data_IF_727084695502
#
_entry.id   IF_727084695502
#
_cell.length_a   1.000
_cell.length_b   1.000
_cell.length_c   1.000
_cell.angle_alpha   90.00
_cell.angle_beta   90.00
_cell.angle_gamma   90.00
#
_symmetry.space_group_name_H-M   'P 1'
#
loop_
_entity.id
_entity.type
_entity.pdbx_description
1 polymer ?
#
# COMPACT_ATOMS: atom_id res chain seq x y z
N UNK A 1 1.75 -32.19 -19.18
CA UNK A 1 2.88 -31.24 -18.73
C UNK A 1 1.93 -29.46 -18.49
N UNK A 2 2.19 -29.61 -16.93
CA UNK A 2 1.48 -28.36 -16.52
C UNK A 2 2.52 -26.99 -16.81
N UNK A 3 1.48 -25.90 -17.39
CA UNK A 3 2.14 -24.55 -17.66
C UNK A 3 3.03 -23.96 -16.47
N UNK A 4 4.45 -23.63 -16.82
CA UNK A 4 5.07 -23.48 -15.75
C UNK A 4 4.85 -22.35 -14.98
N UNK A 5 5.35 -22.10 -13.63
CA UNK A 5 4.96 -20.73 -13.30
C UNK A 5 5.85 -19.61 -12.96
N UNK A 6 5.58 -19.28 -14.95
CA UNK A 6 5.25 -17.54 -15.17
C UNK A 6 5.16 -16.37 -14.12
N UNK A 7 6.00 -16.48 -13.30
CA UNK A 7 5.68 -15.03 -12.98
C UNK A 7 4.60 -13.83 -13.14
N UNK A 8 3.75 -13.99 -12.23
CA UNK A 8 2.25 -13.00 -12.41
C UNK A 8 3.46 -11.44 -12.13
N UNK A 9 4.32 -11.33 -13.46
CA UNK A 9 5.12 -10.04 -13.18
C UNK A 9 4.23 -8.84 -13.95
N UNK A 10 3.97 -8.00 -13.25
CA UNK A 10 2.68 -7.12 -13.51
C UNK A 10 2.71 -6.50 -14.85
N UNK A 11 2.02 -7.61 -15.61
CA UNK A 11 1.63 -7.11 -17.14
C UNK A 11 0.55 -5.67 -17.02
N UNK A 12 1.05 -4.56 -16.38
CA UNK A 12 0.36 -3.36 -16.47
C UNK A 12 0.33 -3.15 -17.93
N UNK A 13 -1.39 -3.01 -18.38
CA UNK A 13 -1.97 -2.96 -19.45
C UNK A 13 -1.87 -1.12 -19.96
N UNK A 14 -0.64 -0.78 -20.47
CA UNK A 14 -0.38 0.65 -20.83
C UNK A 14 -1.25 1.07 -21.72
N UNK A 15 -2.39 -0.07 -22.47
CA UNK A 15 -3.10 0.88 -23.14
C UNK A 15 -5.11 0.35 -23.17
N UNK A 16 -5.35 1.76 -23.44
CA UNK A 16 -6.94 1.41 -23.29
C UNK A 16 -7.16 2.41 -24.95
N UNK A 17 -8.32 1.81 -25.36
CA UNK A 17 -8.24 1.96 -27.11
C UNK A 17 -8.72 3.92 -27.50
N UNK A 18 -8.24 4.95 -26.40
CA UNK A 18 -8.49 5.63 -27.23
C UNK A 18 -7.28 6.71 -26.61
N UNK A 19 -6.24 6.69 -26.73
CA UNK A 19 -5.06 8.14 -26.80
C UNK A 19 -4.56 8.65 -25.73
N UNK A 20 -5.20 8.18 -24.09
CA UNK A 20 -4.62 8.54 -22.95
C UNK A 20 -3.87 7.52 -22.58
N UNK A 21 -2.22 8.18 -22.40
CA UNK A 21 -1.80 6.96 -21.77
C UNK A 21 -2.11 6.96 -20.31
N UNK A 22 -2.41 5.52 -19.68
CA UNK A 22 -2.99 4.93 -18.86
C UNK A 22 -1.88 5.44 -17.53
N UNK A 23 -2.73 6.23 -16.61
CA UNK A 23 -2.08 7.13 -16.03
C UNK A 23 -2.18 6.16 -14.33
N UNK A 24 -0.47 6.00 -13.90
CA UNK A 24 -0.52 5.05 -12.60
C UNK A 24 -1.83 5.61 -11.35
N UNK A 25 -2.43 5.18 -10.83
CA UNK A 25 -3.48 5.85 -9.99
C UNK A 25 -2.97 5.37 -8.37
N UNK A 26 -2.43 5.77 -7.91
CA UNK A 26 -2.08 5.54 -5.97
C UNK A 26 -2.86 5.64 -4.94
N UNK A 27 -4.16 5.21 -4.59
CA UNK A 27 -4.63 5.52 -3.20
C UNK A 27 -4.36 5.35 -1.80
N UNK A 28 -3.77 6.11 -1.18
CA UNK A 28 -3.51 6.29 -0.05
C UNK A 28 -4.49 6.50 0.98
N UNK A 29 -4.61 5.40 1.84
CA UNK A 29 -5.66 5.31 3.06
C UNK A 29 -5.28 5.55 4.17
N UNK A 30 -5.77 6.42 4.93
CA UNK A 30 -5.49 5.90 6.81
C UNK A 30 -6.89 5.59 7.30
N UNK A 31 -6.34 5.30 8.44
CA UNK A 31 -7.79 4.57 9.39
C UNK A 31 -8.09 5.37 10.44
N UNK A 32 -7.77 6.75 9.85
CA UNK A 32 -8.08 8.21 10.83
C UNK A 32 -7.00 8.70 11.67
N UNK A 33 -6.04 8.21 11.63
CA UNK A 33 -4.62 8.87 11.63
C UNK A 33 -3.94 10.04 10.40
N UNK A 34 -4.67 10.08 9.53
CA UNK A 34 -4.26 10.46 8.43
C UNK A 34 -4.20 12.52 8.59
N UNK A 35 -3.98 12.99 9.15
CA UNK A 35 -3.91 13.99 9.54
C UNK A 35 -2.51 14.22 9.91
N UNK A 36 -1.54 12.88 10.33
CA UNK A 36 -0.49 13.20 10.44
C UNK A 36 0.64 13.28 8.97
N UNK A 37 1.27 14.81 9.18
CA UNK A 37 2.30 15.01 8.66
C UNK A 37 3.14 13.85 7.09
N UNK A 38 3.69 12.90 8.16
CA UNK A 38 4.41 11.58 7.68
C UNK A 38 3.36 11.42 6.68
N UNK A 39 1.82 10.71 6.98
CA UNK A 39 1.42 10.40 5.78
C UNK A 39 1.13 10.99 4.60
N UNK A 40 0.78 12.71 4.45
CA UNK A 40 0.69 13.17 3.79
C UNK A 40 1.88 13.10 2.87
N UNK A 41 2.87 13.28 3.22
CA UNK A 41 4.44 13.35 2.66
C UNK A 41 4.89 11.81 2.45
N UNK A 42 4.43 11.02 2.76
CA UNK A 42 4.23 9.23 1.92
C UNK A 42 4.22 9.34 1.01
N UNK A 43 2.48 9.46 0.89
CA UNK A 43 1.84 9.64 -0.59
C UNK A 43 2.25 10.74 -1.76
N UNK A 44 2.92 11.57 -1.74
CA UNK A 44 3.42 12.92 -2.11
C UNK A 44 5.00 12.35 -3.16
N UNK A 45 6.06 12.16 -1.80
CA UNK A 45 7.18 11.59 -1.88
C UNK A 45 7.32 10.50 -3.07
N UNK A 46 5.88 9.14 -2.86
CA UNK A 46 6.32 8.25 -3.58
C UNK A 46 5.44 8.53 -5.07
N UNK A 47 4.75 9.54 -5.58
CA UNK A 47 4.42 10.27 -6.44
C UNK A 47 5.15 11.08 -7.45
N UNK A 48 5.96 11.57 -6.30
CA UNK A 48 6.76 12.77 -7.00
C UNK A 48 8.20 11.42 -7.61
N UNK A 49 8.82 10.58 -6.72
CA UNK A 49 9.52 9.91 -7.43
C UNK A 49 9.31 8.73 -9.10
N UNK A 50 7.91 8.42 -8.84
CA UNK A 50 7.46 7.59 -9.55
C UNK A 50 7.09 8.76 -10.74
N UNK A 51 6.92 9.94 -10.84
CA UNK A 51 6.88 10.77 -11.43
C UNK A 51 8.42 10.94 -12.42
N UNK A 52 9.33 10.69 -11.53
CA UNK A 52 10.82 11.12 -11.85
C UNK A 52 11.14 9.61 -13.07
N UNK A 53 10.53 8.93 -12.89
CA UNK A 53 11.11 7.55 -13.67
C UNK A 53 10.30 7.71 -14.96
N UNK A 54 10.71 7.88 -16.14
CA UNK A 54 10.41 8.15 -17.35
C UNK A 54 9.09 7.68 -18.23
N UNK A 55 9.18 5.60 -17.58
CA UNK A 55 7.66 5.25 -18.23
C UNK A 55 6.74 5.12 -17.12
N UNK A 56 6.70 6.04 -16.08
CA UNK A 56 5.73 6.04 -14.51
C UNK A 56 5.90 7.45 -14.56
N UNK A 57 6.09 8.63 -15.80
CA UNK A 57 6.18 10.32 -15.54
C UNK A 57 4.66 10.81 -15.39
N UNK A 58 3.66 10.08 -15.69
CA UNK A 58 2.24 10.41 -15.88
C UNK A 58 1.22 9.56 -14.54
N UNK A 59 2.37 9.45 -13.44
CA UNK A 59 1.61 8.39 -12.00
C UNK A 59 1.05 9.83 -11.42
N UNK A 60 -0.02 9.68 -10.59
CA UNK A 60 -0.77 10.39 -9.52
C UNK A 60 -0.68 9.38 -8.39
N UNK A 61 -1.13 10.21 -7.37
CA UNK A 61 -1.68 10.02 -5.78
C UNK A 61 -2.90 10.73 -5.56
N UNK A 62 -3.95 10.18 -4.88
CA UNK A 62 -5.54 10.42 -4.26
C UNK A 62 -4.86 10.22 -2.88
N UNK A 63 -5.12 10.84 -1.80
CA UNK A 63 -5.00 10.57 -0.42
C UNK A 63 -6.53 10.84 0.14
N UNK A 64 -6.91 10.31 0.94
CA UNK A 64 -7.88 9.83 1.95
C UNK A 64 -7.56 9.95 3.74
N UNK A 65 -7.54 10.67 4.32
CA UNK A 65 -6.99 10.95 5.67
C UNK A 65 -8.30 10.29 6.54
N UNK A 66 -9.48 9.54 6.43
CA UNK A 66 -9.77 9.05 7.06
C UNK A 66 -11.02 8.01 6.19
N UNK A 67 -10.37 6.93 6.03
CA UNK A 67 -11.13 5.58 5.21
C UNK A 67 -11.87 4.89 5.69
N UNK A 68 -12.25 4.99 6.95
CA UNK A 68 -13.39 4.05 7.93
C UNK A 68 -15.05 3.96 7.04
N UNK A 69 -15.19 4.61 6.12
CA UNK A 69 -16.18 4.11 5.75
C UNK A 69 -16.39 3.93 4.46
N UNK A 70 -17.28 2.72 3.86
CA UNK A 70 -17.47 2.47 2.90
C UNK A 70 -17.77 3.44 1.67
N UNK A 71 -18.83 4.41 2.24
CA UNK A 71 -19.49 5.29 1.49
C UNK A 71 -18.07 6.83 1.24
N UNK A 72 -17.10 6.41 2.65
CA UNK A 72 -16.07 8.00 2.41
C UNK A 72 -14.86 7.25 1.18
N UNK A 73 -14.91 6.19 1.45
CA UNK A 73 -14.37 5.07 0.13
C UNK A 73 -14.70 5.44 -1.19
N UNK A 74 -15.98 5.58 -1.62
CA UNK A 74 -16.32 5.32 -2.45
C UNK A 74 -16.78 6.92 -3.31
N UNK A 75 -17.19 7.54 -2.32
CA UNK A 75 -17.60 8.89 -2.49
C UNK A 75 -15.88 10.16 -3.17
N UNK A 76 -14.67 9.20 -2.55
CA UNK A 76 -13.57 9.60 -2.66
C UNK A 76 -13.31 8.83 -4.10
N UNK A 77 -13.01 7.93 -4.39
CA UNK A 77 -13.31 7.59 -6.02
C UNK A 77 -13.97 8.14 -7.20
N UNK A 78 -15.09 8.27 -6.66
CA UNK A 78 -15.96 8.99 -7.66
C UNK A 78 -15.46 10.26 -8.42
N UNK A 79 -14.71 11.21 -7.24
CA UNK A 79 -13.92 12.48 -7.17
C UNK A 79 -12.26 12.26 -8.04
N UNK A 80 -11.88 11.02 -7.32
CA UNK A 80 -10.50 10.99 -8.10
C UNK A 80 -10.09 9.73 -9.28
N UNK A 81 -11.36 9.12 -9.34
CA UNK A 81 -11.09 7.96 -9.63
C UNK A 81 -10.53 6.53 -9.21
N UNK A 82 -10.77 5.66 -10.08
CA UNK A 82 -10.60 4.03 -8.93
C UNK A 82 -9.10 3.96 -9.38
N UNK A 83 -8.59 3.52 -8.16
CA UNK A 83 -7.02 3.33 -7.87
C UNK A 83 -6.29 2.21 -9.02
N UNK A 84 -5.34 2.30 -8.93
CA UNK A 84 -3.99 0.70 -9.70
C UNK A 84 -3.74 0.17 -8.28
N UNK A 85 -3.60 1.14 -7.39
CA UNK A 85 -2.58 0.36 -6.64
C UNK A 85 -3.43 1.13 -4.90
N UNK A 86 -3.58 0.45 -4.16
CA UNK A 86 -4.28 0.82 -2.83
C UNK A 86 -2.94 0.77 -2.01
N UNK A 87 -2.62 1.65 -0.80
CA UNK A 87 -1.75 1.72 0.09
C UNK A 87 -2.62 2.27 1.49
N UNK A 88 -2.54 0.82 2.12
CA UNK A 88 -3.18 1.02 3.82
C UNK A 88 -2.07 1.73 4.60
N UNK A 89 -2.16 2.78 4.93
CA UNK A 89 -1.25 3.74 5.74
C UNK A 89 -1.51 3.80 7.38
N UNK A 90 -1.13 2.93 8.43
CA UNK A 90 -1.42 3.26 9.60
C UNK A 90 -2.42 2.76 10.03
N UNK A 91 -3.23 2.09 9.36
CA UNK A 91 -4.45 1.34 9.14
C UNK A 91 -4.74 0.75 10.41
N UNK A 92 -4.98 1.39 11.66
CA UNK A 92 -5.74 0.41 12.67
C UNK A 92 -7.10 0.09 12.38
N UNK A 93 -7.57 -1.45 11.81
CA UNK A 93 -8.97 -1.50 12.75
C UNK A 93 -9.53 -0.69 13.61
N UNK A 94 -10.82 -0.30 13.75
CA UNK A 94 -11.08 0.31 15.05
C UNK A 94 -11.85 -0.86 16.13
N UNK A 95 -11.92 -1.94 15.72
CA UNK A 95 -11.93 -3.04 16.03
C UNK A 95 -11.06 -4.01 15.43
N UNK A 96 -10.50 -4.80 16.49
CA UNK A 96 -10.01 -6.36 16.57
C UNK A 96 -10.73 -7.03 15.26
N UNK A 97 -9.84 -7.64 14.14
CA UNK A 97 -10.76 -8.35 13.31
C UNK A 97 -11.49 -7.61 12.10
N UNK A 98 -11.76 -6.49 12.28
CA UNK A 98 -12.84 -5.56 10.87
C UNK A 98 -11.88 -5.13 9.90
N UNK A 99 -12.52 -5.26 8.72
CA UNK A 99 -11.92 -5.26 7.45
C UNK A 99 -11.85 -3.98 6.96
N UNK A 100 -10.31 -3.62 6.55
CA UNK A 100 -10.47 -2.46 6.25
C UNK A 100 -11.36 -1.47 4.75
N UNK A 101 -12.73 -0.93 4.93
CA UNK A 101 -13.32 -0.38 3.67
C UNK A 101 -12.70 0.13 2.98
N UNK A 102 -11.30 0.75 2.88
CA UNK A 102 -10.46 1.03 1.90
C UNK A 102 -9.96 -0.46 1.22
N UNK A 103 -9.63 -1.32 1.60
CA UNK A 103 -9.09 -2.71 1.38
C UNK A 103 -10.16 -3.39 0.52
N UNK A 104 -11.26 -3.62 0.82
CA UNK A 104 -12.65 -4.22 -0.02
C UNK A 104 -13.22 -3.42 -0.75
N UNK A 105 -12.97 -2.06 -1.02
CA UNK A 105 -13.58 -1.32 -2.07
C UNK A 105 -12.32 -1.12 -2.75
N UNK A 106 -11.00 -1.34 -2.63
CA UNK A 106 -9.99 -1.37 -3.45
C UNK A 106 -9.51 -2.56 -4.12
N UNK A 107 -10.22 -3.84 -3.48
CA UNK A 107 -10.28 -4.88 -4.24
C UNK A 107 -11.41 -4.98 -5.23
N UNK A 108 -12.58 -4.93 -5.15
CA UNK A 108 -13.60 -5.01 -5.83
C UNK A 108 -13.50 -4.05 -7.19
N UNK A 109 -12.44 -3.11 -7.12
CA UNK A 109 -12.32 -2.38 -8.10
C UNK A 109 -10.91 -2.94 -8.85
N UNK A 110 -10.25 -4.19 -8.22
CA UNK A 110 -9.22 -4.67 -8.89
C UNK A 110 -8.01 -4.16 -8.71
N UNK A 111 -7.59 -2.80 -7.77
CA UNK A 111 -6.60 -2.69 -7.42
C UNK A 111 -5.94 -3.78 -6.70
N UNK A 112 -4.03 -3.50 -6.91
CA UNK A 112 -3.63 -4.16 -5.53
C UNK A 112 -3.54 -3.69 -4.37
N UNK A 113 -3.72 -4.44 -3.07
CA UNK A 113 -3.96 -3.97 -1.88
C UNK A 113 -2.41 -4.12 -1.28
N UNK A 114 -1.79 -2.80 -0.66
CA UNK A 114 -0.47 -2.92 0.15
C UNK A 114 -0.61 -2.37 1.46
N UNK A 115 -0.12 -2.84 2.22
CA UNK A 115 -0.11 -2.48 4.00
C UNK A 115 1.18 -2.02 3.41
N UNK A 116 1.10 -0.56 4.62
CA UNK A 116 2.92 0.23 4.96
C UNK A 116 2.56 -0.51 6.26
N UNK A 117 4.23 -0.80 6.62
CA UNK A 117 4.39 -1.53 7.41
C UNK A 117 5.69 -0.47 8.32
N UNK A 118 5.96 0.82 7.66
CA UNK A 118 7.14 1.70 7.87
C UNK A 118 6.53 2.39 9.49
N UNK A 119 6.79 3.00 10.28
CA UNK A 119 6.87 2.78 12.01
C UNK A 119 5.87 1.74 12.50
N UNK A 120 5.94 0.97 12.03
CA UNK A 120 4.58 -0.40 12.32
C UNK A 120 5.32 -1.50 13.21
N UNK A 121 5.33 -1.80 14.11
CA UNK A 121 6.12 -3.15 14.92
C UNK A 121 5.56 -4.07 15.02
N UNK A 122 3.98 -3.80 14.73
CA UNK A 122 3.07 -4.69 14.50
C UNK A 122 3.50 -5.49 13.53
N UNK A 123 3.81 -5.21 12.52
CA UNK A 123 3.96 -5.52 11.48
C UNK A 123 4.95 -7.09 11.05
N UNK A 124 6.42 -6.87 12.29
CA UNK A 124 7.64 -7.52 12.35
C UNK A 124 7.11 -8.47 13.53
N UNK A 125 5.75 -8.53 14.38
CA UNK A 125 5.18 -9.52 15.31
C UNK A 125 4.73 -10.86 14.38
N UNK A 126 4.94 -12.20 14.78
CA UNK A 126 4.80 -13.27 13.99
C UNK A 126 3.28 -13.34 14.29
N UNK A 127 2.85 -12.96 15.58
CA UNK A 127 1.41 -13.34 16.08
C UNK A 127 0.72 -12.30 15.25
N UNK A 128 1.27 -11.24 15.76
CA UNK A 128 0.32 -9.98 15.14
C UNK A 128 -0.15 -10.27 13.48
N UNK A 129 0.91 -10.36 12.90
CA UNK A 129 1.30 -10.60 11.44
C UNK A 129 0.12 -11.79 10.92
N UNK A 130 -0.28 -12.70 12.00
CA UNK A 130 -0.90 -14.17 11.72
C UNK A 130 -2.63 -13.74 11.96
N UNK A 131 -2.67 -13.27 13.04
CA UNK A 131 -3.79 -12.74 13.95
C UNK A 131 -4.48 -11.85 13.55
N UNK A 132 -4.21 -10.73 12.61
CA UNK A 132 -5.00 -9.29 12.08
C UNK A 132 -5.29 -9.46 11.08
N UNK A 133 -6.96 -9.82 10.61
CA UNK A 133 -7.45 -9.84 9.22
C UNK A 133 -6.71 -8.83 8.43
N UNK A 134 -6.22 -7.78 8.59
CA UNK A 134 -5.96 -6.85 7.72
C UNK A 134 -4.60 -7.27 7.13
N UNK A 135 -3.84 -8.07 7.53
CA UNK A 135 -2.62 -8.56 7.26
C UNK A 135 -2.57 -9.34 6.09
N UNK A 136 -3.65 -10.48 6.29
CA UNK A 136 -4.41 -11.62 5.43
C UNK A 136 -4.99 -10.98 4.49
N UNK A 137 -4.99 -9.91 4.28
CA UNK A 137 -6.41 -9.36 3.49
C UNK A 137 -5.73 -8.54 2.12
N UNK A 138 -4.13 -8.39 2.63
CA UNK A 138 -3.33 -7.63 1.56
C UNK A 138 -2.65 -8.53 0.57
N UNK A 139 -1.88 -7.84 -0.66
CA UNK A 139 -1.50 -8.52 -1.37
C UNK A 139 0.07 -8.38 -1.73
N UNK A 140 0.39 -7.12 -0.67
CA UNK A 140 2.34 -7.06 -0.04
C UNK A 140 2.04 -6.17 0.75
N UNK A 141 3.69 -6.09 1.11
CA UNK A 141 3.98 -4.76 2.31
C UNK A 141 4.57 -3.91 2.05
N UNK A 142 4.71 -3.09 1.97
CA UNK A 142 5.60 -1.88 2.24
C UNK A 142 6.91 -1.75 3.78
N UNK A 143 7.90 -2.51 3.53
CA UNK A 143 8.89 -2.37 4.61
C UNK A 143 10.01 -1.53 4.70
N UNK A 144 10.14 -0.78 5.75
CA UNK A 144 11.08 0.32 5.95
C UNK A 144 12.81 -0.11 5.48
N UNK A 145 13.31 -1.33 5.64
CA UNK A 145 14.10 -1.74 5.79
C UNK A 145 14.67 -3.01 4.91
N UNK A 146 16.04 -3.42 4.43
CA UNK A 146 16.11 -4.35 4.22
C UNK A 146 15.66 -6.01 4.84
N UNK A 147 16.56 -6.12 6.01
CA UNK A 147 15.78 -6.84 7.06
C UNK A 147 14.52 -7.09 7.35
N UNK A 148 13.88 -6.11 7.50
CA UNK A 148 12.62 -6.17 7.65
C UNK A 148 11.71 -6.97 6.26
N UNK A 149 11.84 -6.20 4.99
CA UNK A 149 11.70 -7.08 3.87
C UNK A 149 11.54 -8.64 4.09
N UNK A 150 13.07 -9.11 4.02
CA UNK A 150 13.54 -10.27 4.25
C UNK A 150 13.01 -10.80 5.16
N UNK A 151 12.47 -10.48 6.75
CA UNK A 151 11.92 -11.00 7.69
C UNK A 151 10.39 -11.18 7.13
N UNK A 152 9.57 -10.41 6.55
CA UNK A 152 8.29 -10.37 5.84
C UNK A 152 8.48 -11.86 4.85
N UNK A 153 9.71 -11.88 3.86
CA UNK A 153 9.74 -12.29 2.67
C UNK A 153 9.84 -14.05 3.47
N UNK A 154 10.08 -14.34 4.29
CA UNK A 154 10.68 -15.74 5.10
C UNK A 154 9.35 -16.45 6.10
N UNK A 155 8.18 -15.50 5.99
CA UNK A 155 7.23 -15.94 5.90
C UNK A 155 5.93 -15.83 4.99
N UNK A 156 6.71 -16.24 3.91
CA UNK A 156 5.75 -16.06 2.79
C UNK A 156 4.98 -14.90 2.02
N UNK A 157 5.45 -13.82 2.60
CA UNK A 157 4.54 -12.50 2.38
C UNK A 157 5.46 -11.61 1.10
N UNK A 158 4.77 -11.05 0.42
CA UNK A 158 5.35 -10.34 -0.80
C UNK A 158 5.57 -8.81 -0.05
N UNK A 159 7.04 -8.77 0.02
CA UNK A 159 7.04 -7.23 0.13
C UNK A 159 8.35 -6.71 -0.67
N UNK A 160 8.02 -4.58 -0.29
CA UNK A 160 9.35 -4.04 -1.20
C UNK A 160 9.20 -3.03 -0.19
N UNK A 161 11.09 -2.45 -0.51
CA UNK A 161 11.48 -1.51 -0.19
C UNK A 161 10.83 -0.01 0.08
N UNK A 162 9.95 0.34 0.80
CA UNK A 162 10.02 2.41 1.16
C UNK A 162 10.34 2.61 2.37
N UNK A 163 11.61 3.53 1.83
CA UNK A 163 12.53 3.94 2.87
C UNK A 163 11.70 5.06 3.98
N UNK A 164 11.94 4.96 4.69
CA UNK A 164 11.37 6.08 5.75
C UNK A 164 11.43 7.52 5.58
N UNK A 165 10.41 8.08 5.04
CA UNK A 165 10.89 9.49 4.48
C UNK A 165 11.17 10.89 5.27
N UNK A 166 11.51 10.34 6.89
CA UNK A 166 12.77 11.07 7.64
C UNK A 166 13.66 10.55 8.21
N UNK A 167 14.73 9.50 7.91
CA UNK A 167 15.48 8.92 8.39
C UNK A 167 14.82 8.31 9.67
N UNK A 168 15.71 7.25 10.35
CA UNK A 168 15.44 6.57 11.66
C UNK A 168 16.04 7.52 12.90
N UNK A 169 15.06 8.38 12.93
CA UNK A 169 15.59 9.44 13.90
C UNK A 169 15.43 8.64 15.64
N UNK A 170 14.85 8.07 16.15
CA UNK A 170 13.94 6.89 16.88
C UNK A 170 15.06 5.35 17.05
N UNK A 171 15.58 5.13 16.19
CA UNK A 171 15.97 3.94 16.36
C UNK A 171 15.34 2.79 16.08
N UNK A 172 14.07 2.80 15.67
CA UNK A 172 12.90 1.84 15.36
C UNK A 172 13.48 0.79 13.91
N UNK A 173 14.34 1.24 13.00
CA UNK A 173 14.93 0.52 12.04
C UNK A 173 15.29 -0.76 12.33
N UNK A 174 15.83 -1.37 13.34
CA UNK A 174 16.38 -2.30 13.62
C UNK A 174 15.44 -3.63 14.16
N UNK A 175 15.28 -4.67 12.66
CA UNK A 175 14.03 -5.95 13.26
C UNK A 175 15.10 -6.73 14.25
N UNK A 176 14.57 -6.92 15.25
CA UNK A 176 15.00 -7.85 15.89
C UNK A 176 15.46 -9.50 15.56
N UNK A 177 16.62 -9.39 16.07
CA UNK A 177 17.17 -10.66 15.44
C UNK A 177 16.97 -12.07 16.16
#
# INVERSE_FOLDING_TARGET
MAPSNETRACRWRASDAEGEEKRLHLFFSAGGFGHMPSFLMRGKMVVSVLQALNHLHNARGSVLTNARTDVAVAAHFVRHGVPDICVLVKYGGTRKGKRSAAADACKAAGALVLFDCIDRHACFNGHELSSQAEFSEVDGFLAQTEQHRQWLSTRGAVAALLPHPHGNTGGWGRAPL
#
